data_IF_329587679642
#
_entry.id   IF_329587679642
#
_cell.length_a   1.000
_cell.length_b   1.000
_cell.length_c   1.000
_cell.angle_alpha   90.00
_cell.angle_beta   90.00
_cell.angle_gamma   90.00
#
_symmetry.space_group_name_H-M   'P 1'
#
loop_
_entity.id
_entity.type
_entity.pdbx_description
1 polymer ?
#
# COMPACT_ATOMS: atom_id res chain seq x y z
N UNK A 1 5.44 20.56 15.62
CA UNK A 1 5.37 20.02 14.65
C UNK A 1 3.78 19.37 14.48
N UNK A 2 2.86 19.68 13.87
CA UNK A 2 1.89 19.94 14.07
C UNK A 2 0.96 19.04 13.06
N UNK A 3 2.17 18.59 12.28
CA UNK A 3 2.13 17.84 11.01
C UNK A 3 3.45 17.05 10.63
N UNK A 4 3.30 15.46 10.55
CA UNK A 4 4.31 15.37 9.88
C UNK A 4 3.95 14.05 8.52
N UNK A 5 4.49 14.18 7.90
CA UNK A 5 4.82 13.33 7.34
C UNK A 5 6.44 12.49 6.71
N UNK A 6 6.16 11.34 6.33
CA UNK A 6 7.22 10.46 5.61
C UNK A 6 6.99 9.76 4.70
N UNK A 7 7.69 9.91 3.65
CA UNK A 7 7.84 8.88 2.80
C UNK A 7 9.20 8.11 2.34
N UNK A 8 8.84 6.24 1.96
CA UNK A 8 9.84 5.82 1.65
C UNK A 8 9.46 5.39 0.55
N UNK A 9 10.61 5.11 -0.71
CA UNK A 9 10.07 4.54 -1.87
C UNK A 9 11.68 3.45 -2.05
N UNK A 10 11.05 2.62 -2.83
CA UNK A 10 12.03 1.14 -2.85
C UNK A 10 11.87 0.80 -4.30
N UNK A 11 12.83 1.24 -5.64
CA UNK A 11 13.13 0.27 -6.79
C UNK A 11 13.87 -0.35 -6.87
N UNK A 12 13.47 -1.47 -7.55
CA UNK A 12 14.28 -2.98 -7.91
C UNK A 12 14.20 -2.71 -9.20
N UNK A 13 15.75 -4.30 -9.20
CA UNK A 13 15.65 -4.20 -10.86
C UNK A 13 14.23 -5.26 -11.02
N UNK A 14 14.31 -5.50 -12.67
CA UNK A 14 12.98 -5.91 -13.22
C UNK A 14 11.62 -5.01 -13.30
N UNK A 15 11.84 -4.10 -12.54
CA UNK A 15 10.37 -3.37 -12.53
C UNK A 15 9.21 -3.92 -11.54
N UNK A 16 9.96 -4.01 -10.48
CA UNK A 16 9.26 -4.26 -8.69
C UNK A 16 9.87 -2.84 -8.23
N UNK A 17 8.55 -2.42 -7.65
CA UNK A 17 8.97 -1.27 -6.39
C UNK A 17 7.66 -1.44 -5.46
N UNK A 18 8.51 -0.63 -4.31
CA UNK A 18 7.85 -0.28 -3.05
C UNK A 18 7.58 1.28 -2.87
N UNK A 19 6.41 1.80 -2.73
CA UNK A 19 6.41 3.03 -1.72
C UNK A 19 5.31 2.73 -0.42
N UNK A 20 5.80 3.61 0.44
CA UNK A 20 5.43 3.86 1.64
C UNK A 20 5.07 5.37 1.74
N UNK A 21 4.07 5.55 2.23
CA UNK A 21 3.73 7.08 2.80
C UNK A 21 3.15 7.20 3.75
N UNK A 22 3.82 7.95 5.25
CA UNK A 22 2.72 7.55 6.36
C UNK A 22 2.27 9.15 6.52
N UNK A 23 1.70 9.65 6.78
CA UNK A 23 1.34 11.09 7.37
C UNK A 23 0.31 11.17 8.69
N UNK A 24 0.62 12.20 9.20
CA UNK A 24 -0.27 11.87 10.97
C UNK A 24 -0.23 13.54 11.19
N UNK A 25 -1.50 13.93 10.72
CA UNK A 25 -1.97 15.60 11.08
C UNK A 25 -2.66 15.49 12.67
N UNK A 26 -1.51 16.05 13.66
CA UNK A 26 -1.48 16.24 15.14
C UNK A 26 -2.60 17.14 15.61
N UNK A 27 -3.20 18.01 14.51
CA UNK A 27 -4.61 18.93 14.74
C UNK A 27 -5.66 18.40 14.81
N UNK A 28 -5.77 17.60 13.77
CA UNK A 28 -6.87 16.32 13.48
C UNK A 28 -7.13 15.41 14.54
N UNK A 29 -5.83 15.26 14.82
CA UNK A 29 -5.62 13.63 15.55
C UNK A 29 -6.23 12.45 14.00
N UNK A 30 -5.82 12.68 12.74
CA UNK A 30 -6.01 11.91 11.52
C UNK A 30 -4.60 11.41 11.66
N UNK A 31 -4.44 10.16 11.11
CA UNK A 31 -3.21 9.79 10.32
C UNK A 31 -3.36 9.07 9.13
N UNK A 32 -2.94 8.63 8.13
CA UNK A 32 -3.16 8.19 6.79
C UNK A 32 -1.46 7.24 6.41
N UNK A 33 -1.63 6.12 6.14
CA UNK A 33 -0.54 5.26 5.78
C UNK A 33 -1.09 4.40 4.31
N UNK A 34 -0.25 5.19 3.57
CA UNK A 34 -0.30 4.67 1.72
C UNK A 34 0.98 3.33 1.87
N UNK A 35 0.30 2.13 1.11
CA UNK A 35 1.62 1.55 0.68
C UNK A 35 0.68 0.75 -0.83
N UNK A 36 2.06 1.11 -1.51
CA UNK A 36 1.93 1.24 -2.80
C UNK A 36 2.96 0.48 -3.10
N UNK A 37 2.73 -1.29 -4.04
CA UNK A 37 3.23 -2.57 -4.23
C UNK A 37 3.40 -2.39 -6.07
N UNK A 38 4.36 -2.87 -6.73
CA UNK A 38 3.69 -3.02 -8.10
C UNK A 38 4.96 -3.66 -8.71
N UNK A 39 4.84 -4.20 -9.69
CA UNK A 39 5.77 -5.03 -10.61
C UNK A 39 5.21 -5.10 -12.37
N UNK A 40 6.34 -4.27 -13.11
CA UNK A 40 6.16 -4.51 -14.60
C UNK A 40 4.53 -3.69 -14.68
N UNK A 41 3.54 -3.90 -15.11
CA UNK A 41 2.48 -3.20 -15.22
C UNK A 41 1.64 -3.27 -14.68
N UNK A 42 1.61 -4.30 -13.66
CA UNK A 42 0.70 -4.53 -12.60
C UNK A 42 1.02 -4.21 -10.89
N UNK A 43 -0.16 -3.54 -10.14
CA UNK A 43 0.24 -2.48 -9.03
C UNK A 43 -0.79 -2.85 -8.27
N UNK A 44 -0.82 -2.97 -7.09
CA UNK A 44 -1.43 -2.96 -5.33
C UNK A 44 -1.32 -1.80 -4.71
N UNK A 45 -2.17 -0.83 -4.48
CA UNK A 45 -1.71 0.45 -3.03
C UNK A 45 -2.96 -0.22 -2.47
N UNK A 46 -2.19 -0.13 -1.44
CA UNK A 46 -3.66 0.29 -0.26
C UNK A 46 -2.85 1.32 0.60
N UNK A 47 -4.32 2.12 1.02
CA UNK A 47 -4.39 3.37 1.86
C UNK A 47 -5.07 3.24 3.20
N UNK A 48 -4.60 3.25 4.71
CA UNK A 48 -5.29 3.19 5.68
C UNK A 48 -5.34 4.69 6.12
N UNK A 49 -6.60 5.06 6.42
CA UNK A 49 -6.94 6.49 7.00
C UNK A 49 -7.37 6.19 8.44
N UNK A 50 -6.71 6.49 9.56
CA UNK A 50 -7.37 6.27 10.93
C UNK A 50 -7.84 7.89 11.43
N UNK A 51 -8.91 8.05 11.95
CA UNK A 51 -9.57 8.91 12.19
C UNK A 51 -9.71 9.05 13.34
N UNK A 52 -9.75 10.88 14.40
CA UNK A 52 -9.41 11.05 16.01
C UNK A 52 -10.76 10.56 16.26
N UNK A 53 -11.54 10.24 15.75
CA UNK A 53 -12.80 9.45 16.30
C UNK A 53 -12.70 7.99 16.44
N UNK A 54 -11.56 7.26 16.26
CA UNK A 54 -11.02 5.77 16.32
C UNK A 54 -11.68 5.00 15.37
N UNK A 55 -12.05 5.63 14.46
CA UNK A 55 -12.17 4.86 12.85
C UNK A 55 -11.08 4.56 12.17
N UNK A 56 -11.09 3.29 11.72
CA UNK A 56 -9.84 3.03 10.67
C UNK A 56 -10.73 2.66 9.48
N UNK A 57 -10.92 3.35 8.53
CA UNK A 57 -11.18 3.10 7.05
C UNK A 57 -9.54 2.57 6.06
N UNK A 58 -10.14 1.84 5.39
CA UNK A 58 -8.76 1.17 4.48
C UNK A 58 -9.41 1.04 3.05
N UNK A 59 -8.80 1.83 2.27
CA UNK A 59 -8.98 1.35 0.60
C UNK A 59 -8.09 0.77 -0.08
N UNK A 60 -8.28 0.18 -0.64
CA UNK A 60 -7.45 -1.03 -1.64
C UNK A 60 -7.91 -0.27 -3.18
N UNK A 61 -6.59 -0.25 -3.90
CA UNK A 61 -6.53 0.14 -5.23
C UNK A 61 -5.53 -0.80 -6.02
N UNK A 62 -6.42 -1.35 -6.99
CA UNK A 62 -5.91 -2.27 -8.01
C UNK A 62 -5.69 -1.76 -9.58
N UNK A 63 -4.81 -1.97 -9.57
CA UNK A 63 -3.73 -1.26 -10.61
C UNK A 63 -2.94 -2.56 -11.55
N UNK A 64 -4.04 -2.76 -12.98
CA UNK A 64 -3.84 -3.28 -14.42
C UNK A 64 -4.04 -4.68 -13.14
N UNK A 65 -5.19 -5.09 -11.98
CA UNK A 65 -5.41 -5.90 -11.42
C UNK A 65 -6.76 -6.78 -11.22
N UNK A 66 -6.98 -7.63 -11.13
CA UNK A 66 -8.57 -8.12 -11.07
C UNK A 66 -8.15 -8.78 -9.07
N UNK A 67 -9.32 -8.75 -8.70
CA UNK A 67 -9.37 -9.74 -7.26
C UNK A 67 -8.87 -10.81 -7.23
N UNK A 68 -9.74 -11.84 -8.52
CA UNK A 68 -8.90 -13.21 -8.37
C UNK A 68 -7.30 -13.31 -8.31
N UNK A 69 -6.67 -12.09 -9.47
CA UNK A 69 -5.44 -12.06 -9.30
C UNK A 69 -4.78 -11.76 -8.15
N UNK A 70 -4.90 -10.90 -7.45
CA UNK A 70 -4.65 -10.18 -6.38
C UNK A 70 -3.52 -11.26 -5.58
N UNK A 71 -4.19 -11.98 -5.28
CA UNK A 71 -3.12 -13.19 -4.59
C UNK A 71 -1.94 -13.75 -5.22
N UNK A 72 -1.95 -14.08 -6.26
CA UNK A 72 -0.79 -14.36 -7.25
C UNK A 72 0.04 -13.18 -7.46
N UNK A 73 -0.36 -12.38 -8.02
CA UNK A 73 0.64 -10.88 -7.79
C UNK A 73 1.06 -10.43 -6.35
N UNK A 74 0.75 -10.42 -5.31
CA UNK A 74 1.35 -10.69 -4.28
C UNK A 74 2.29 -11.53 -4.07
N UNK A 75 2.04 -12.67 -3.94
CA UNK A 75 3.32 -13.69 -3.97
C UNK A 75 4.28 -13.54 -4.92
N UNK A 76 3.93 -13.48 -6.27
CA UNK A 76 5.26 -12.84 -7.36
C UNK A 76 5.69 -11.81 -7.14
N UNK A 77 5.07 -10.46 -6.60
CA UNK A 77 5.81 -9.11 -6.12
C UNK A 77 6.64 -9.82 -4.59
N UNK A 78 6.51 -10.60 -3.93
CA UNK A 78 7.34 -10.88 -2.51
C UNK A 78 8.57 -11.27 -3.45
N UNK A 79 8.53 -11.88 -4.26
CA UNK A 79 9.63 -12.81 -4.19
C UNK A 79 10.50 -12.05 -4.81
N UNK A 80 9.89 -11.14 -5.91
CA UNK A 80 10.75 -10.64 -6.86
C UNK A 80 11.34 -8.97 -5.63
N UNK A 81 10.43 -8.83 -4.76
CA UNK A 81 10.94 -8.18 -4.10
C UNK A 81 11.95 -8.38 -3.14
N UNK A 82 12.05 -9.97 -2.57
CA UNK A 82 13.49 -10.66 -1.59
C UNK A 82 14.42 -10.46 -2.56
N UNK A 83 14.37 -10.45 -3.62
CA UNK A 83 15.49 -10.52 -4.67
C UNK A 83 16.14 -9.05 -5.25
N UNK A 84 15.34 -8.00 -5.40
CA UNK A 84 15.23 -7.38 -5.84
C UNK A 84 15.10 -5.12 -5.17
N UNK A 85 14.66 -5.58 -3.83
CA UNK A 85 14.28 -5.13 -3.00
C UNK A 85 15.14 -4.89 -1.47
N UNK A 86 16.29 -5.52 -1.21
CA UNK A 86 17.05 -5.31 0.16
C UNK A 86 17.13 -4.44 1.22
N UNK A 87 15.86 -5.26 2.08
CA UNK A 87 15.70 -4.65 3.66
C UNK A 87 14.09 -4.08 3.29
N UNK A 88 13.23 -4.46 2.27
CA UNK A 88 11.88 -4.06 1.93
C UNK A 88 11.35 -4.54 3.06
N UNK A 89 11.20 -5.49 3.49
CA UNK A 89 10.71 -6.70 4.88
C UNK A 89 10.82 -5.70 6.27
N UNK A 90 11.57 -4.98 6.07
CA UNK A 90 12.36 -4.10 7.93
C UNK A 90 11.79 -3.00 7.65
N UNK A 91 11.16 -2.06 6.74
CA UNK A 91 10.14 -0.85 7.32
C UNK A 91 9.04 -0.87 6.94
N UNK A 92 8.67 -1.45 5.98
CA UNK A 92 7.28 -1.34 5.27
C UNK A 92 6.37 -2.59 5.54
N UNK A 93 5.99 -3.74 6.10
CA UNK A 93 5.11 -4.90 6.40
C UNK A 93 4.20 -4.58 7.62
N UNK A 94 4.37 -3.51 8.21
CA UNK A 94 3.79 -3.02 9.51
C UNK A 94 2.06 -3.02 9.06
N UNK A 95 1.61 -2.81 7.44
CA UNK A 95 0.12 -2.59 7.27
C UNK A 95 -0.78 -4.66 7.25
N UNK A 96 0.21 -5.29 6.71
CA UNK A 96 -0.43 -6.44 6.70
C UNK A 96 -0.83 -7.36 7.25
N UNK A 97 -0.57 -6.69 8.76
CA UNK A 97 -0.98 -7.73 10.23
C UNK A 97 -2.21 -7.12 10.87
N UNK A 98 -2.96 -6.17 10.04
CA UNK A 98 -4.22 -5.59 10.79
C UNK A 98 -5.38 -5.94 9.73
N UNK A 99 -5.59 -7.09 9.63
CA UNK A 99 -6.64 -7.73 9.21
C UNK A 99 -7.28 -8.01 11.04
N UNK A 100 -7.55 -7.50 11.38
CA UNK A 100 -8.62 -7.68 12.94
C UNK A 100 -9.48 -6.99 12.34
N UNK A 101 -10.54 -7.81 12.14
CA UNK A 101 -11.89 -7.55 12.13
C UNK A 101 -12.80 -7.05 11.11
N UNK A 102 -13.90 -7.43 10.00
CA UNK A 102 -14.92 -6.34 9.44
C UNK A 102 -14.85 -5.20 9.68
N UNK A 103 -13.92 -4.31 8.65
CA UNK A 103 -14.26 -3.18 8.31
C UNK A 103 -14.30 -3.17 6.91
N UNK A 104 -15.75 -2.72 6.13
CA UNK A 104 -15.16 -2.32 4.18
C UNK A 104 -14.02 -1.74 4.01
N UNK A 105 -14.15 -3.06 2.91
CA UNK A 105 -12.81 -2.81 2.19
C UNK A 105 -13.28 -2.27 0.96
N UNK A 106 -13.35 -0.59 0.61
CA UNK A 106 -13.31 0.22 -0.37
C UNK A 106 -12.48 -0.40 -1.32
N UNK A 107 -12.75 -1.35 -2.67
CA UNK A 107 -12.06 -2.06 -3.57
C UNK A 107 -12.10 -0.81 -5.02
N UNK A 108 -11.07 -0.09 -5.32
CA UNK A 108 -11.25 0.86 -6.46
C UNK A 108 -10.16 0.32 -7.58
N UNK A 109 -10.71 -0.43 -8.66
CA UNK A 109 -9.88 -0.54 -9.82
C UNK A 109 -9.42 0.46 -10.63
N UNK A 110 -8.29 0.44 -10.56
CA UNK A 110 -7.75 1.81 -11.79
C UNK A 110 -7.22 1.32 -12.82
N UNK A 111 -7.47 0.80 -14.36
CA UNK A 111 -7.04 0.97 -15.11
C UNK A 111 -7.07 2.25 -16.16
N UNK A 112 -5.50 2.65 -16.22
CA UNK A 112 -5.69 3.54 -16.91
C UNK A 112 -5.66 2.69 -18.47
N UNK A 113 -6.52 3.03 -19.39
CA UNK A 113 -6.88 2.72 -20.25
C UNK A 113 -6.08 4.03 -21.10
N UNK A 114 -4.98 3.66 -21.74
CA UNK A 114 -4.75 4.12 -22.92
C UNK A 114 -5.64 4.71 -23.86
N UNK A 115 -5.78 6.19 -23.81
CA UNK A 115 -6.45 7.04 -25.16
C UNK A 115 -4.94 7.16 -25.95
#
# INVERSE_FOLDING_TARGET
MYYTCSEGRMNGGDGVFLAEMKEEDKIVGESLHTISKGIHDKGHSVTKKNSSDGRADSLQTLHNLHEDELKGFEENWKNNADKHLPGWSSGFNKLENSDDGDSFHALRQSNFGRS
#
